data_IF_125759962350
#
_entry.id   IF_125759962350
#
_cell.length_a   1.000
_cell.length_b   1.000
_cell.length_c   1.000
_cell.angle_alpha   90.00
_cell.angle_beta   90.00
_cell.angle_gamma   90.00
#
_symmetry.space_group_name_H-M   'P 1'
#
loop_
_entity.id
_entity.type
_entity.pdbx_description
1 polymer ?
#
# COMPACT_ATOMS: atom_id res chain seq x y z
N UNK A 1 39.87 55.41 -6.65
CA UNK A 1 39.38 53.85 -6.78
C UNK A 1 38.04 54.24 -5.90
N UNK A 2 37.34 54.04 -6.23
CA UNK A 2 36.10 53.62 -7.06
C UNK A 2 36.30 52.09 -6.80
N UNK A 3 35.34 51.00 -6.06
CA UNK A 3 34.24 50.90 -5.83
C UNK A 3 33.67 50.19 -5.01
N UNK A 4 32.74 49.40 -4.52
CA UNK A 4 31.07 49.67 -4.73
C UNK A 4 30.43 49.64 -3.05
N UNK A 5 28.80 50.18 -3.19
CA UNK A 5 28.02 49.88 -2.07
C UNK A 5 27.26 48.44 -2.74
N UNK A 6 27.01 47.30 -1.84
CA UNK A 6 26.00 46.75 -1.77
C UNK A 6 25.21 46.15 -0.90
N UNK A 7 24.11 46.08 -0.75
CA UNK A 7 22.87 45.57 0.41
C UNK A 7 22.07 44.20 0.33
N UNK A 8 21.49 43.92 1.14
CA UNK A 8 20.54 42.59 0.72
C UNK A 8 21.68 41.27 0.36
N UNK A 9 21.04 39.99 0.45
CA UNK A 9 19.77 40.03 1.52
C UNK A 9 19.74 38.72 2.68
N UNK A 10 18.61 38.47 3.36
CA UNK A 10 18.05 37.57 4.35
C UNK A 10 17.62 36.21 3.41
N UNK A 11 18.29 35.80 2.84
CA UNK A 11 17.34 34.89 2.18
C UNK A 11 16.64 33.48 2.93
N UNK A 12 15.92 33.84 3.52
CA UNK A 12 15.12 33.04 4.47
C UNK A 12 14.06 31.96 4.26
N UNK A 13 14.17 30.60 4.58
CA UNK A 13 13.42 29.00 4.24
C UNK A 13 12.02 29.97 4.23
N UNK A 14 11.50 31.02 3.29
CA UNK A 14 10.19 30.31 3.40
C UNK A 14 9.42 29.35 3.19
N UNK A 15 8.45 29.02 4.03
CA UNK A 15 7.67 27.85 3.78
C UNK A 15 8.52 26.58 4.77
N UNK A 16 8.19 26.70 6.00
CA UNK A 16 8.09 25.30 6.78
C UNK A 16 6.25 25.45 6.09
N UNK A 17 6.56 24.32 5.66
CA UNK A 17 5.16 23.49 5.86
C UNK A 17 4.93 22.81 6.45
N UNK A 18 3.94 23.45 7.85
CA UNK A 18 3.47 21.90 8.85
C UNK A 18 3.57 20.62 7.94
N UNK A 19 4.27 20.15 8.29
CA UNK A 19 4.32 18.56 7.79
C UNK A 19 3.05 18.26 8.75
N UNK A 20 2.12 17.78 7.93
CA UNK A 20 0.69 17.09 8.75
C UNK A 20 1.35 15.60 9.46
N UNK A 21 1.79 15.60 10.76
CA UNK A 21 1.70 14.44 11.55
C UNK A 21 0.53 14.63 11.69
N UNK A 22 -0.33 13.78 10.49
CA UNK A 22 -1.17 12.64 11.09
C UNK A 22 -0.45 11.83 11.93
N UNK A 23 -0.60 11.98 13.50
CA UNK A 23 -0.17 10.87 14.55
C UNK A 23 -1.35 9.85 14.06
N UNK A 24 -0.90 8.80 13.46
CA UNK A 24 -0.90 7.72 13.02
C UNK A 24 -0.63 6.50 14.41
N UNK A 25 -1.64 6.63 15.31
CA UNK A 25 -0.99 6.09 16.66
C UNK A 25 -0.98 4.66 16.26
N UNK A 26 0.20 4.22 16.62
CA UNK A 26 0.46 2.58 16.19
C UNK A 26 -0.74 1.65 16.92
N UNK A 27 -1.52 1.22 16.03
CA UNK A 27 -3.16 0.42 16.82
C UNK A 27 -4.75 1.57 16.73
N UNK A 28 -4.30 2.58 16.00
CA UNK A 28 -5.47 3.29 15.18
C UNK A 28 -5.59 2.98 14.20
N UNK A 29 -6.56 2.43 13.12
CA UNK A 29 -6.87 2.15 12.57
C UNK A 29 -7.64 3.43 11.43
N UNK A 30 -6.83 3.88 10.79
CA UNK A 30 -7.17 5.58 10.12
C UNK A 30 -8.82 5.49 9.30
N UNK A 31 -9.45 5.58 9.19
CA UNK A 31 -10.52 5.61 8.40
C UNK A 31 -10.31 6.06 6.92
N UNK A 32 -10.72 5.37 6.03
CA UNK A 32 -10.37 5.20 4.95
C UNK A 32 -8.85 5.25 4.46
N UNK A 33 -8.06 4.55 5.27
CA UNK A 33 -6.75 4.20 5.03
C UNK A 33 -6.69 2.66 3.77
N UNK A 34 -6.01 2.71 3.18
CA UNK A 34 -5.89 1.58 2.73
C UNK A 34 -5.62 -0.02 3.09
N UNK A 35 -4.78 -0.59 4.14
CA UNK A 35 -4.64 -1.37 5.36
C UNK A 35 -6.52 -1.72 5.38
N UNK A 36 -7.07 -0.56 5.91
CA UNK A 36 -8.12 -0.71 6.55
C UNK A 36 -9.10 -1.42 5.26
N UNK A 37 -9.35 -0.44 4.59
CA UNK A 37 -9.93 -1.47 3.04
C UNK A 37 -9.97 -3.09 2.93
N UNK A 38 -8.56 -2.99 2.63
CA UNK A 38 -8.33 -4.65 2.54
C UNK A 38 -8.39 -5.13 3.23
N UNK A 39 -8.24 -4.94 4.86
CA UNK A 39 -9.13 -5.54 5.58
C UNK A 39 -10.65 -6.21 5.81
N UNK A 40 -11.30 -5.08 5.50
CA UNK A 40 -12.67 -4.96 5.60
C UNK A 40 -13.26 -5.54 4.01
N UNK A 41 -12.53 -5.77 3.13
CA UNK A 41 -12.31 -6.16 2.27
C UNK A 41 -12.57 -8.33 2.40
N UNK A 42 -11.28 -8.33 2.69
CA UNK A 42 -10.63 -9.74 2.73
C UNK A 42 -11.75 -10.38 3.61
N UNK A 43 -11.98 -9.89 5.09
CA UNK A 43 -12.96 -10.18 5.89
C UNK A 43 -14.33 -10.48 5.01
N UNK A 44 -15.16 -9.56 4.52
CA UNK A 44 -16.20 -9.73 3.70
C UNK A 44 -16.38 -10.89 2.66
N UNK A 45 -15.10 -11.23 2.24
CA UNK A 45 -15.38 -12.03 1.14
C UNK A 45 -14.96 -13.74 1.64
N UNK A 46 -14.41 -13.62 2.50
CA UNK A 46 -14.12 -14.88 3.47
C UNK A 46 -15.24 -15.48 3.93
N UNK A 47 -16.08 -14.58 4.56
CA UNK A 47 -17.42 -14.58 5.25
C UNK A 47 -18.20 -15.04 4.45
N UNK A 48 -18.33 -14.58 2.85
CA UNK A 48 -19.48 -14.89 2.13
C UNK A 48 -18.84 -16.28 1.54
N UNK A 49 -17.18 -16.45 0.99
CA UNK A 49 -16.95 -17.90 0.43
C UNK A 49 -17.44 -18.80 1.39
N UNK A 50 -17.55 -18.69 3.17
CA UNK A 50 -17.81 -19.70 4.08
C UNK A 50 -19.15 -20.01 3.84
N UNK A 51 -20.02 -19.19 3.54
CA UNK A 51 -21.14 -18.91 3.67
C UNK A 51 -22.11 -20.32 2.06
N UNK A 52 -21.33 -19.67 1.37
CA UNK A 52 -21.90 -19.97 0.14
C UNK A 52 -21.24 -21.22 -0.25
N UNK A 53 -19.85 -21.99 0.31
CA UNK A 53 -19.54 -22.98 -0.30
C UNK A 53 -19.55 -24.37 0.56
N UNK A 54 -19.77 -24.19 2.07
CA UNK A 54 -19.43 -24.75 3.17
C UNK A 54 -18.31 -25.07 3.92
N UNK A 55 -17.25 -24.73 2.99
CA UNK A 55 -15.86 -24.78 3.10
C UNK A 55 -15.17 -24.81 4.70
N UNK A 56 -14.96 -25.92 5.05
CA UNK A 56 -13.91 -25.69 6.55
C UNK A 56 -13.34 -24.35 6.15
N UNK A 57 -12.93 -23.54 7.58
CA UNK A 57 -12.07 -22.15 7.42
C UNK A 57 -10.76 -22.65 6.97
N UNK A 58 -10.52 -21.73 5.44
CA UNK A 58 -9.12 -22.01 5.26
C UNK A 58 -8.32 -20.86 5.30
N UNK A 59 -7.22 -20.84 4.99
CA UNK A 59 -6.19 -19.83 4.57
C UNK A 59 -6.26 -19.30 3.04
N UNK A 60 -7.66 -18.83 2.69
CA UNK A 60 -8.21 -18.23 1.76
C UNK A 60 -6.55 -17.18 1.21
N UNK A 61 -6.34 -16.59 2.20
CA UNK A 61 -5.70 -14.96 1.68
C UNK A 61 -4.24 -15.55 2.56
N UNK A 62 -3.30 -14.68 1.27
CA UNK A 62 -1.48 -14.61 1.94
C UNK A 62 -2.22 -13.41 2.97
N UNK A 63 -0.74 -13.33 3.47
CA UNK A 63 -0.71 -12.56 4.83
C UNK A 63 -1.10 -11.02 4.74
N UNK A 64 -0.23 -11.04 3.63
CA UNK A 64 0.08 -9.27 3.27
C UNK A 64 -0.54 -9.14 2.08
N UNK A 65 -0.60 -7.81 1.48
CA UNK A 65 -0.82 -7.43 -0.01
C UNK A 65 0.12 -6.52 -0.49
N UNK A 66 -0.14 -6.75 -1.86
CA UNK A 66 0.90 -5.51 -2.48
C UNK A 66 0.49 -4.34 -2.96
N UNK A 67 0.42 -3.21 -2.54
CA UNK A 67 0.27 -2.00 -3.32
C UNK A 67 1.35 -1.12 -4.00
N UNK A 68 0.79 -0.67 -5.10
CA UNK A 68 1.34 0.31 -6.41
C UNK A 68 0.31 1.28 -6.84
N UNK A 69 1.00 2.70 -7.33
CA UNK A 69 0.49 3.79 -7.83
C UNK A 69 0.58 3.56 -9.32
N UNK A 70 -0.17 3.61 -10.00
CA UNK A 70 -0.36 3.64 -11.55
C UNK A 70 -0.03 4.80 -12.06
N UNK A 71 1.72 4.91 -12.55
CA UNK A 71 1.76 5.98 -12.96
C UNK A 71 1.78 6.05 -14.91
N UNK A 72 1.40 5.35 -15.41
CA UNK A 72 1.48 5.44 -16.79
C UNK A 72 0.84 3.57 -17.10
N UNK A 73 0.97 4.00 -18.68
CA UNK A 73 -0.15 2.83 -19.35
C UNK A 73 1.05 1.64 -19.39
N UNK A 74 2.59 1.54 -18.92
CA UNK A 74 3.57 0.63 -18.62
C UNK A 74 3.16 -0.08 -17.41
N UNK A 75 3.25 0.75 -16.21
CA UNK A 75 2.34 -0.01 -14.94
C UNK A 75 1.35 -0.91 -14.80
N UNK A 76 0.18 0.01 -15.71
CA UNK A 76 -1.06 -0.68 -15.94
C UNK A 76 -0.79 -2.05 -16.66
N UNK A 77 -0.09 -2.27 -17.57
CA UNK A 77 0.24 -3.89 -18.54
C UNK A 77 1.14 -4.54 -17.17
N UNK A 78 1.73 -4.31 -16.60
CA UNK A 78 2.46 -4.92 -15.72
C UNK A 78 1.69 -5.51 -15.15
N UNK A 79 0.77 -4.66 -14.50
CA UNK A 79 -0.36 -5.15 -13.29
C UNK A 79 -1.31 -6.13 -13.90
N UNK A 80 -1.62 -6.16 -14.95
CA UNK A 80 -2.41 -7.21 -15.76
C UNK A 80 -2.07 -8.02 -16.17
N UNK A 81 -0.52 -8.18 -16.48
CA UNK A 81 -0.07 -9.51 -16.57
C UNK A 81 0.47 -10.17 -15.55
N UNK A 82 0.76 -9.31 -14.21
CA UNK A 82 0.73 -9.98 -13.13
C UNK A 82 -0.80 -10.64 -12.56
N UNK A 83 -1.57 -9.89 -12.76
CA UNK A 83 -2.59 -10.70 -12.29
C UNK A 83 -3.33 -11.70 -13.05
N UNK A 84 -3.10 -11.84 -14.26
CA UNK A 84 -3.32 -13.06 -14.92
C UNK A 84 -1.86 -14.16 -14.75
N UNK A 85 -1.08 -13.76 -14.47
CA UNK A 85 0.16 -14.75 -14.12
C UNK A 85 0.19 -15.31 -12.69
N UNK A 86 -0.26 -14.40 -11.69
CA UNK A 86 -0.60 -15.23 -10.20
C UNK A 86 -0.99 -16.40 -10.07
N UNK A 87 -2.19 -16.43 -10.63
CA UNK A 87 -2.92 -17.50 -10.39
C UNK A 87 -2.05 -19.13 -10.87
N UNK A 88 -1.31 -19.14 -11.92
CA UNK A 88 -0.14 -20.26 -12.34
C UNK A 88 0.90 -20.18 -11.34
N UNK A 89 1.16 -19.32 -11.01
CA UNK A 89 2.79 -18.96 -10.03
C UNK A 89 2.42 -18.87 -8.85
N UNK A 90 0.96 -18.83 -8.28
CA UNK A 90 1.13 -19.15 -6.63
C UNK A 90 2.11 -20.44 -5.79
N UNK A 91 1.99 -21.31 -6.76
CA UNK A 91 2.53 -22.65 -5.81
C UNK A 91 4.18 -22.14 -5.84
N UNK A 92 4.75 -21.06 -6.49
CA UNK A 92 6.24 -20.68 -6.84
C UNK A 92 6.68 -19.39 -5.36
N UNK A 93 5.57 -19.07 -5.29
CA UNK A 93 5.30 -17.24 -3.82
C UNK A 93 6.43 -17.74 -3.12
N UNK A 94 7.30 -17.22 -2.77
CA UNK A 94 7.98 -17.47 -0.98
C UNK A 94 6.86 -17.18 -0.04
N UNK A 95 5.77 -16.75 -0.08
CA UNK A 95 4.70 -16.72 1.00
C UNK A 95 3.75 -17.59 1.01
N UNK A 96 3.81 -18.60 -0.24
CA UNK A 96 2.84 -19.38 -0.13
C UNK A 96 3.49 -20.75 0.72
N UNK A 97 4.68 -20.72 1.36
CA UNK A 97 4.82 -21.94 1.94
C UNK A 97 5.55 -21.90 3.65
N UNK A 98 5.17 -20.70 4.26
CA UNK A 98 4.94 -20.34 5.91
C UNK A 98 3.72 -21.20 6.57
N UNK A 99 3.26 -22.51 6.29
CA UNK A 99 1.97 -23.12 6.66
C UNK A 99 2.26 -24.43 7.65
N UNK A 100 3.63 -24.85 7.15
CA UNK A 100 3.76 -26.20 7.90
C UNK A 100 5.48 -26.11 8.37
N UNK A 101 5.22 -25.52 9.59
CA UNK A 101 5.97 -25.09 11.13
C UNK A 101 5.71 -25.41 12.45
#
# INVERSE_FOLDING_TARGET
MENESNQGAEVGAQYIVPLRQTQRSFGSMDAGSLSNIVRTYKAAVTRQINQTCETPPSKLWQRNYYEHVVHGERDLNRIREYILANPARWAEDEYYRSLNS
#
